data_IF_693408449352
#
_entry.id   IF_693408449352
#
_cell.length_a   1.000
_cell.length_b   1.000
_cell.length_c   1.000
_cell.angle_alpha   90.00
_cell.angle_beta   90.00
_cell.angle_gamma   90.00
#
_symmetry.space_group_name_H-M   'P 1'
#
loop_
_entity.id
_entity.type
_entity.pdbx_description
1 polymer ?
#
# COMPACT_ATOMS: atom_id res chain seq x y z
N UNK A 1 7.26 -3.50 13.43
CA UNK A 1 6.11 -3.57 14.04
C UNK A 1 6.28 -5.17 14.17
N UNK A 2 5.91 -6.24 15.25
CA UNK A 2 5.89 -7.31 15.13
C UNK A 2 4.54 -8.05 14.12
N UNK A 3 4.92 -9.31 13.68
CA UNK A 3 3.79 -9.61 12.73
C UNK A 3 2.55 -9.65 13.54
N UNK A 4 1.23 -9.87 12.95
CA UNK A 4 0.07 -10.28 13.60
C UNK A 4 0.12 -11.38 13.85
N UNK A 5 -0.64 -12.30 14.80
CA UNK A 5 -0.85 -13.48 14.98
C UNK A 5 -1.38 -14.07 13.83
N UNK A 6 -1.50 -15.52 13.23
CA UNK A 6 -1.81 -16.20 12.10
C UNK A 6 -3.01 -16.08 12.09
N UNK A 7 -3.98 -16.00 10.85
CA UNK A 7 -4.83 -15.66 10.14
C UNK A 7 -6.25 -16.86 11.03
N UNK A 8 -5.78 -18.25 10.89
CA UNK A 8 -6.29 -19.21 10.96
C UNK A 8 -6.42 -19.31 12.12
N UNK A 9 -5.66 -18.54 13.55
CA UNK A 9 -5.43 -18.64 14.95
C UNK A 9 -6.93 -17.72 15.04
N UNK A 10 -7.12 -16.71 14.28
CA UNK A 10 -8.13 -15.49 15.06
C UNK A 10 -9.38 -16.11 14.63
N UNK A 11 -9.62 -16.98 13.35
CA UNK A 11 -10.92 -17.80 12.72
C UNK A 11 -10.70 -18.67 13.52
N UNK A 12 -10.16 -19.58 14.24
CA UNK A 12 -10.60 -20.58 15.35
C UNK A 12 -11.33 -19.76 16.60
N UNK A 13 -10.59 -18.16 17.07
CA UNK A 13 -10.98 -17.60 17.94
C UNK A 13 -12.24 -17.30 17.77
N UNK A 14 -12.56 -17.20 16.64
CA UNK A 14 -13.97 -16.04 16.61
C UNK A 14 -15.23 -17.74 16.59
N UNK A 15 -14.74 -18.38 15.79
CA UNK A 15 -15.66 -19.80 16.08
C UNK A 15 -15.81 -20.03 17.85
N UNK A 16 -14.78 -19.92 18.51
CA UNK A 16 -15.37 -19.95 20.21
C UNK A 16 -15.68 -18.97 20.17
N UNK A 17 -15.77 -17.51 20.12
CA UNK A 17 -16.74 -16.64 20.28
C UNK A 17 -17.89 -17.45 19.88
N UNK A 18 -18.16 -17.53 18.96
CA UNK A 18 -19.83 -18.20 18.34
C UNK A 18 -20.44 -19.39 18.73
N UNK A 19 -19.44 -19.97 19.24
CA UNK A 19 -19.95 -21.42 20.17
C UNK A 19 -20.42 -20.42 22.03
N UNK A 20 -20.24 -19.76 22.12
CA UNK A 20 -20.52 -19.06 23.20
C UNK A 20 -19.69 -19.07 24.61
N UNK A 21 -18.11 -19.39 23.67
CA UNK A 21 -17.16 -19.04 24.98
C UNK A 21 -16.97 -17.20 25.42
N UNK A 22 -16.42 -17.45 26.28
CA UNK A 22 -16.05 -16.07 26.97
C UNK A 22 -14.76 -16.02 25.97
N UNK A 23 -13.93 -14.82 26.05
CA UNK A 23 -12.94 -14.11 25.17
C UNK A 23 -11.38 -14.51 25.96
N UNK A 24 -11.51 -15.02 27.22
CA UNK A 24 -11.09 -15.66 28.33
C UNK A 24 -10.81 -17.02 28.17
N UNK A 25 -11.72 -17.78 27.91
CA UNK A 25 -11.76 -18.98 27.62
C UNK A 25 -11.60 -19.51 26.30
N UNK A 26 -11.95 -19.32 25.30
CA UNK A 26 -11.39 -19.25 23.88
C UNK A 26 -10.02 -18.89 23.64
N UNK A 27 -9.36 -17.61 24.37
CA UNK A 27 -7.84 -17.81 24.61
C UNK A 27 -7.24 -19.04 25.38
N UNK A 28 -7.47 -19.24 26.47
CA UNK A 28 -7.10 -20.57 26.72
C UNK A 28 -7.29 -21.43 26.10
N UNK A 29 -8.31 -22.20 25.35
CA UNK A 29 -8.55 -23.31 24.30
C UNK A 29 -6.95 -22.88 22.72
N UNK A 30 -6.85 -21.58 22.97
CA UNK A 30 -5.70 -21.37 22.03
C UNK A 30 -4.33 -21.11 22.40
N UNK A 31 -4.37 -21.40 23.88
CA UNK A 31 -3.29 -20.86 24.32
C UNK A 31 -2.15 -19.90 24.45
N UNK A 32 -3.11 -19.05 24.26
CA UNK A 32 -3.06 -16.99 24.33
C UNK A 32 -3.29 -16.68 25.66
N UNK A 33 -2.26 -15.57 25.57
CA UNK A 33 -2.51 -14.95 26.53
C UNK A 33 -4.16 -14.06 26.72
N UNK A 34 -4.73 -14.29 28.07
CA UNK A 34 -6.46 -13.61 28.57
C UNK A 34 -6.38 -11.84 27.79
N UNK A 35 -5.36 -11.19 27.75
CA UNK A 35 -5.33 -10.18 27.03
C UNK A 35 -5.81 -9.84 25.86
N UNK A 36 -5.18 -10.99 24.78
CA UNK A 36 -5.09 -11.58 23.75
C UNK A 36 -6.71 -11.53 23.25
N UNK A 37 -7.07 -12.53 24.37
CA UNK A 37 -8.66 -13.19 24.09
C UNK A 37 -8.97 -11.94 24.63
N UNK A 38 -9.01 -10.72 25.93
CA UNK A 38 -9.86 -9.46 25.84
C UNK A 38 -10.27 -8.76 24.35
N UNK A 39 -9.02 -8.59 23.46
CA UNK A 39 -8.46 -7.29 22.76
C UNK A 39 -9.49 -8.61 21.55
N UNK A 40 -9.16 -9.41 21.24
CA UNK A 40 -10.19 -9.84 20.32
C UNK A 40 -11.56 -10.06 20.53
N UNK A 41 -12.30 -10.41 21.54
CA UNK A 41 -13.29 -10.36 22.17
C UNK A 41 -13.72 -9.24 21.42
N UNK A 42 -13.26 -7.94 22.16
CA UNK A 42 -13.83 -6.81 21.93
C UNK A 42 -14.03 -5.97 20.21
N UNK A 43 -13.11 -6.94 19.65
CA UNK A 43 -12.95 -6.47 18.30
C UNK A 43 -14.09 -7.04 17.57
N UNK A 44 -14.64 -8.94 17.93
CA UNK A 44 -15.31 -9.61 17.38
C UNK A 44 -16.51 -8.26 17.54
N UNK A 45 -16.84 -7.83 18.77
CA UNK A 45 -17.99 -7.32 19.07
C UNK A 45 -18.14 -5.91 18.57
N UNK A 46 -16.79 -5.64 18.06
CA UNK A 46 -17.12 -3.70 18.00
C UNK A 46 -17.04 -4.16 15.89
N UNK A 47 -16.07 -5.14 15.49
CA UNK A 47 -16.00 -5.01 13.89
C UNK A 47 -16.67 -6.00 12.95
N UNK A 48 -16.99 -7.59 14.38
CA UNK A 48 -17.73 -8.66 13.68
C UNK A 48 -16.94 -9.37 13.21
N UNK A 49 -15.28 -9.21 13.35
CA UNK A 49 -14.15 -10.18 13.03
C UNK A 49 -13.26 -9.88 13.91
N UNK A 50 -12.13 -10.79 13.97
CA UNK A 50 -10.82 -10.60 14.74
C UNK A 50 -10.04 -10.40 13.50
N UNK A 51 -10.37 -10.04 12.91
CA UNK A 51 -8.99 -9.83 11.44
C UNK A 51 -8.09 -8.98 11.89
N UNK A 52 -6.49 -9.04 11.93
CA UNK A 52 -5.62 -8.30 11.96
C UNK A 52 -6.03 -6.63 11.18
N UNK A 53 -5.65 -5.80 11.62
CA UNK A 53 -5.20 -3.91 11.19
C UNK A 53 -4.32 -4.08 10.16
N UNK A 54 -4.65 -3.19 9.06
CA UNK A 54 -3.48 -3.08 8.48
C UNK A 54 -2.28 -2.88 9.11
N UNK A 55 -1.09 -3.37 8.85
CA UNK A 55 0.10 -3.00 9.88
C UNK A 55 0.87 -2.37 8.67
N UNK A 56 1.65 -1.09 9.24
CA UNK A 56 2.91 -0.12 8.64
C UNK A 56 2.04 1.35 8.10
N UNK A 57 2.29 2.25 6.82
CA UNK A 57 1.80 3.17 6.87
C UNK A 57 0.74 2.95 5.67
N UNK A 58 -0.48 3.22 5.65
CA UNK A 58 -1.43 3.53 4.57
C UNK A 58 -1.47 3.66 3.27
N UNK A 59 -1.63 2.88 2.37
CA UNK A 59 -1.46 2.85 1.36
C UNK A 59 -2.08 4.01 0.95
N UNK A 60 -1.13 5.19 -0.47
CA UNK A 60 -1.72 6.39 -0.76
C UNK A 60 -2.05 7.28 0.35
N UNK A 61 -0.82 7.07 1.28
CA UNK A 61 -0.79 8.27 2.39
C UNK A 61 0.31 8.83 2.00
N UNK A 62 0.37 10.41 1.84
CA UNK A 62 1.79 11.38 1.65
C UNK A 62 1.05 12.89 1.16
N UNK A 63 1.93 13.51 0.86
CA UNK A 63 1.71 14.89 0.37
C UNK A 63 1.34 14.97 -1.10
N UNK A 64 1.92 13.79 -1.41
CA UNK A 64 1.66 13.64 -3.51
C UNK A 64 0.18 13.08 -3.58
N UNK A 65 -0.66 12.37 -2.44
CA UNK A 65 -1.71 11.89 -2.66
C UNK A 65 -2.62 12.65 -3.23
N UNK A 66 -3.43 13.49 -2.58
CA UNK A 66 -4.09 15.23 -3.39
C UNK A 66 -3.88 15.42 -4.96
N UNK A 67 -2.60 14.96 -5.15
CA UNK A 67 -2.05 15.22 -6.64
C UNK A 67 -2.30 14.26 -7.70
N UNK A 68 -2.59 13.50 -7.26
CA UNK A 68 -2.43 12.21 -8.19
C UNK A 68 -2.69 12.38 -9.82
N UNK A 69 -4.76 13.01 -9.68
CA UNK A 69 -4.87 13.48 -10.75
C UNK A 69 -4.19 14.56 -12.01
N UNK A 70 -3.79 15.53 -11.11
CA UNK A 70 -2.39 16.64 -11.49
C UNK A 70 -1.57 15.88 -12.88
N UNK A 71 -0.97 14.80 -11.80
CA UNK A 71 -0.07 14.25 -12.73
C UNK A 71 -0.24 14.00 -13.47
N UNK A 72 -1.55 12.61 -13.45
CA UNK A 72 -2.48 11.52 -14.54
C UNK A 72 -2.33 13.09 -15.69
N UNK A 73 -3.04 13.97 -15.65
CA UNK A 73 -3.05 15.16 -16.82
C UNK A 73 -2.01 15.35 -17.41
N UNK A 74 -0.88 15.75 -16.79
CA UNK A 74 -0.06 16.28 -17.45
C UNK A 74 0.72 15.56 -18.34
N UNK A 75 0.77 14.13 -17.27
CA UNK A 75 1.93 13.25 -18.50
C UNK A 75 0.96 12.33 -19.70
N UNK A 76 -0.41 12.78 -19.96
CA UNK A 76 -1.39 12.26 -20.70
C UNK A 76 -1.28 13.59 -21.85
N UNK A 77 -1.04 14.90 -21.66
CA UNK A 77 -0.62 16.10 -22.27
C UNK A 77 0.78 15.89 -22.49
N UNK A 78 1.43 15.54 -21.74
CA UNK A 78 2.87 15.52 -22.32
C UNK A 78 3.64 14.15 -22.14
N UNK A 79 3.41 12.82 -22.58
CA UNK A 79 4.17 11.46 -21.97
C UNK A 79 5.25 11.81 -21.77
N UNK A 80 6.60 12.50 -22.66
CA UNK A 80 7.60 12.88 -22.27
C UNK A 80 8.31 13.93 -20.68
N UNK A 81 7.25 14.33 -20.64
CA UNK A 81 7.70 15.34 -19.43
C UNK A 81 8.49 14.70 -18.23
N UNK A 82 9.77 15.42 -17.82
CA UNK A 82 10.44 15.15 -17.10
C UNK A 82 10.21 14.86 -15.53
N UNK A 83 10.58 14.11 -14.60
CA UNK A 83 10.68 14.17 -13.05
C UNK A 83 10.63 15.66 -12.52
N UNK A 84 11.73 16.41 -13.16
CA UNK A 84 11.77 17.78 -12.53
C UNK A 84 10.89 18.80 -13.13
N UNK A 85 10.51 19.10 -14.34
CA UNK A 85 9.30 19.82 -14.39
C UNK A 85 8.13 19.14 -14.20
N UNK A 86 7.78 17.78 -13.88
CA UNK A 86 6.03 17.82 -12.80
C UNK A 86 6.44 18.09 -11.48
N UNK A 87 7.68 18.35 -10.78
CA UNK A 87 8.62 18.83 -9.52
C UNK A 87 7.80 20.39 -9.34
N UNK A 88 8.38 21.03 -10.49
CA UNK A 88 8.16 22.35 -10.73
C UNK A 88 7.11 22.93 -11.04
N UNK A 89 6.00 21.85 -12.31
CA UNK A 89 4.98 22.53 -12.54
C UNK A 89 4.07 22.41 -10.81
N UNK A 90 4.48 21.58 -10.14
CA UNK A 90 3.50 20.72 -8.94
C UNK A 90 4.09 22.06 -7.96
N UNK A 91 5.07 22.82 -7.74
CA UNK A 91 5.19 23.53 -6.93
C UNK A 91 4.54 25.27 -7.35
N UNK A 92 4.85 25.18 -9.11
CA UNK A 92 3.86 26.77 -9.45
C UNK A 92 2.06 26.54 -8.94
N UNK A 93 1.66 25.57 -9.01
CA UNK A 93 0.46 25.14 -9.05
C UNK A 93 0.01 25.52 -7.53
N UNK A 94 0.63 24.87 -6.54
CA UNK A 94 0.06 24.31 -5.04
C UNK A 94 1.05 25.00 -4.54
N UNK A 95 2.16 25.25 -4.49
CA UNK A 95 3.52 25.97 -3.61
C UNK A 95 4.18 24.75 -2.84
N UNK A 96 3.74 23.51 -3.36
CA UNK A 96 4.30 22.31 -2.48
C UNK A 96 5.15 21.88 -3.04
N UNK A 97 6.26 21.89 -2.39
CA UNK A 97 8.00 21.99 -2.41
C UNK A 97 8.26 20.31 -2.17
N UNK A 98 8.73 19.55 -3.33
CA UNK A 98 8.78 17.58 -2.67
C UNK A 98 9.95 17.37 -3.81
N UNK A 99 10.75 16.49 -3.32
CA UNK A 99 11.84 15.60 -4.11
C UNK A 99 11.35 15.17 -5.18
N UNK A 100 12.01 15.41 -6.42
CA UNK A 100 11.57 14.98 -7.38
C UNK A 100 11.77 12.97 -7.56
N UNK A 101 12.33 12.87 -6.42
CA UNK A 101 12.06 10.80 -6.41
C UNK A 101 11.05 10.78 -5.70
N UNK A 102 10.52 11.63 -4.92
CA UNK A 102 8.80 11.36 -4.55
C UNK A 102 7.95 11.18 -5.18
N UNK A 103 8.07 12.14 -6.39
CA UNK A 103 7.15 11.55 -7.88
C UNK A 103 7.76 10.65 -8.62
N UNK A 104 8.84 10.36 -8.72
CA UNK A 104 8.78 8.62 -9.69
C UNK A 104 8.40 7.76 -8.80
N UNK A 105 8.34 7.68 -7.25
CA UNK A 105 8.13 6.19 -6.51
C UNK A 105 6.95 6.30 -6.52
N UNK A 106 5.80 7.55 -6.57
CA UNK A 106 4.35 7.70 -6.89
C UNK A 106 3.77 7.31 -8.08
N UNK A 107 4.50 7.86 -9.38
CA UNK A 107 3.86 7.19 -10.57
C UNK A 107 4.45 6.09 -10.98
N UNK A 108 5.57 5.07 -10.68
CA UNK A 108 5.93 3.95 -10.16
C UNK A 108 4.75 2.85 -9.41
N UNK A 109 4.71 3.95 -8.16
CA UNK A 109 3.24 2.74 -8.01
C UNK A 109 1.77 3.01 -8.28
N UNK A 110 1.45 4.17 -9.69
CA UNK A 110 0.46 4.26 -9.95
C UNK A 110 0.72 3.42 -11.44
N UNK A 111 1.30 2.63 -11.59
CA UNK A 111 2.21 2.14 -13.03
C UNK A 111 2.34 2.41 -13.96
N UNK A 112 2.98 3.73 -13.74
CA UNK A 112 3.39 4.59 -15.02
C UNK A 112 5.53 3.95 -15.11
N UNK A 113 5.96 4.02 -16.32
CA UNK A 113 7.01 3.39 -16.42
C UNK A 113 7.34 3.57 -17.84
N UNK A 114 8.70 3.83 -17.86
CA UNK A 114 9.21 5.15 -18.84
C UNK A 114 9.25 3.47 -19.76
N UNK A 115 9.15 4.03 -21.04
CA UNK A 115 9.55 3.28 -22.51
C UNK A 115 10.84 3.15 -22.78
N UNK A 116 11.26 2.20 -22.58
CA UNK A 116 13.16 1.48 -22.84
C UNK A 116 12.46 1.44 -24.36
N UNK A 117 13.39 2.18 -25.19
CA UNK A 117 13.84 1.83 -26.48
C UNK A 117 14.99 0.61 -26.68
N UNK A 118 14.38 -0.83 -26.89
CA UNK A 118 15.14 -1.83 -26.84
C UNK A 118 15.74 -1.08 -28.27
N UNK A 119 16.68 -0.40 -28.65
CA UNK A 119 17.35 -0.35 -30.04
C UNK A 119 17.93 -1.78 -30.16
N UNK A 120 17.63 -2.86 -30.95
CA UNK A 120 18.16 -3.95 -32.08
C UNK A 120 17.94 -3.09 -33.74
N UNK A 121 18.93 -3.31 -34.58
CA UNK A 121 20.06 -3.97 -34.94
C UNK A 121 21.69 -2.98 -35.19
N UNK A 122 22.53 -2.89 -35.03
CA UNK A 122 23.47 -2.79 -35.57
C UNK A 122 23.72 -3.09 -36.95
N UNK A 123 23.26 -2.43 -37.77
CA UNK A 123 24.03 -2.29 -39.33
C UNK A 123 24.81 -3.22 -39.43
N UNK A 124 24.97 -4.42 -39.76
CA UNK A 124 26.27 -5.18 -40.74
C UNK A 124 26.05 -5.37 -41.94
N UNK A 125 26.64 -4.11 -42.45
CA UNK A 125 27.04 -4.02 -44.15
C UNK A 125 27.19 -5.06 -44.96
N UNK A 126 26.39 -5.68 -46.06
CA UNK A 126 26.73 -6.17 -46.98
C UNK A 126 27.51 -5.68 -47.90
N UNK A 127 28.27 -6.30 -49.10
CA UNK A 127 28.72 -8.04 -49.05
C UNK A 127 30.78 -7.73 -49.70
N UNK A 128 30.88 -9.32 -49.56
CA UNK A 128 32.17 -9.44 -50.40
C UNK A 128 31.94 -9.66 -51.85
#
# INVERSE_FOLDING_TARGET
>A
MSAPLPSALRARFQKYIEEGLSGRAAAARLKLSPATGARWRHQIQTTGRADPAVQGRPKGSGKLAPHVSFFEELITQDPDITLFELRDALADATGLQVQHSAIGHLLKRLGFTHKKSHWSLPNVTVPR
#
